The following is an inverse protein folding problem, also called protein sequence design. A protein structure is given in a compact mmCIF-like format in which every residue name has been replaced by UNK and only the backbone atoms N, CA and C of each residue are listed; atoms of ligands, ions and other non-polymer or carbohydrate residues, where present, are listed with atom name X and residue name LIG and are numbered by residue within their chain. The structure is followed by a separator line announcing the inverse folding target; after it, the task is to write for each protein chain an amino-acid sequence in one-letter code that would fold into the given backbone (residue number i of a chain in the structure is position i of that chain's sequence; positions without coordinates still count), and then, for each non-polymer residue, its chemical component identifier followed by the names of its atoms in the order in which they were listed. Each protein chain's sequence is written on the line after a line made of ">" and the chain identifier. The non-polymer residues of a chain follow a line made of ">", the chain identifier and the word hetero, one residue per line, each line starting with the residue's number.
data_IF_339400897899
#
_entry.id   IF_339400897899
#
_cell.length_a   1.000
_cell.length_b   1.000
_cell.length_c   1.000
_cell.angle_alpha   90.00
_cell.angle_beta   90.00
_cell.angle_gamma   90.00
#
_symmetry.space_group_name_H-M   'P 1'
#
loop_
_entity.id
_entity.type
_entity.pdbx_description
1 polymer ?
#
# COMPACT_ATOMS: atom_id res chain seq x y z
N UNK A 1 1.26 27.30 -11.35
CA UNK A 1 2.33 26.57 -12.13
C UNK A 1 2.30 27.21 -13.58
N UNK A 2 2.14 28.28 -14.42
CA UNK A 2 1.84 28.19 -15.97
C UNK A 2 1.83 27.04 -16.85
N UNK A 3 0.98 26.53 -16.53
CA UNK A 3 0.57 24.87 -17.08
C UNK A 3 1.57 23.95 -16.65
N UNK A 4 2.45 24.37 -15.83
CA UNK A 4 3.68 23.14 -15.49
C UNK A 4 2.90 22.10 -14.44
N UNK A 5 3.47 21.00 -14.04
CA UNK A 5 2.83 19.74 -13.33
C UNK A 5 3.67 19.29 -12.69
N UNK A 6 4.58 20.23 -11.78
CA UNK A 6 5.76 19.51 -10.57
C UNK A 6 6.08 18.45 -10.13
N UNK A 7 7.08 18.01 -10.19
CA UNK A 7 7.65 16.87 -9.50
C UNK A 7 8.57 17.34 -8.45
N UNK A 8 7.51 17.15 -6.96
CA UNK A 8 9.24 18.08 -5.80
C UNK A 8 9.43 16.90 -4.68
N UNK A 9 10.56 16.17 -5.69
CA UNK A 9 11.31 15.55 -4.73
C UNK A 9 12.37 15.67 -3.30
N UNK A 10 11.85 15.28 -2.51
CA UNK A 10 12.36 15.57 -0.93
C UNK A 10 11.99 14.24 -0.08
N UNK A 11 13.13 14.54 1.04
CA UNK A 11 13.06 13.55 2.10
C UNK A 11 11.37 13.73 3.09
N UNK A 12 10.77 12.95 3.15
CA UNK A 12 9.64 13.04 4.15
C UNK A 12 9.86 13.64 4.70
N UNK A 13 10.67 13.83 6.21
CA UNK A 13 11.22 13.96 7.18
C UNK A 13 11.29 15.92 6.78
N UNK A 14 12.02 16.10 5.19
CA UNK A 14 12.24 17.70 5.42
C UNK A 14 10.99 18.22 4.65
N UNK A 15 9.59 17.30 3.72
CA UNK A 15 8.78 18.18 3.68
C UNK A 15 8.20 18.59 4.94
N UNK A 16 8.40 18.07 6.12
CA UNK A 16 7.87 18.71 7.49
C UNK A 16 7.97 20.57 7.60
N UNK A 17 9.07 20.84 6.80
CA UNK A 17 9.34 22.46 6.83
C UNK A 17 8.66 23.20 5.47
N UNK A 18 7.84 22.61 4.88
CA UNK A 18 6.78 22.94 3.60
C UNK A 18 5.46 22.39 4.10
N UNK A 19 4.97 22.17 5.16
CA UNK A 19 3.43 21.92 5.65
C UNK A 19 2.70 23.24 5.57
N UNK A 20 3.11 24.60 5.47
CA UNK A 20 2.27 25.35 5.49
C UNK A 20 1.80 25.83 3.70
N UNK A 21 2.99 25.67 3.22
CA UNK A 21 3.12 25.65 1.56
C UNK A 21 2.45 25.11 1.12
N UNK A 22 2.60 23.58 1.38
CA UNK A 22 1.45 22.07 0.74
C UNK A 22 0.05 22.64 1.18
N UNK A 23 -0.61 22.88 2.17
CA UNK A 23 -1.47 23.79 2.82
C UNK A 23 -2.42 24.92 1.89
N UNK A 24 -1.66 25.80 2.13
CA UNK A 24 -1.66 26.97 1.62
C UNK A 24 -1.38 27.71 0.61
N UNK A 25 -0.52 26.76 -0.45
CA UNK A 25 -0.38 27.21 -1.76
C UNK A 25 -0.48 26.34 -2.67
N UNK A 26 -0.45 25.06 -2.52
CA UNK A 26 -0.96 23.56 -2.98
C UNK A 26 -2.23 23.47 -3.06
N UNK A 27 -2.54 22.72 -1.70
CA UNK A 27 -4.01 21.99 -1.70
C UNK A 27 -5.06 23.15 -1.29
N UNK A 28 -5.21 24.01 -1.17
CA UNK A 28 -6.40 25.13 -1.22
C UNK A 28 -6.59 25.43 -2.83
N UNK A 29 -5.65 25.18 -3.57
CA UNK A 29 -5.73 26.05 -4.38
C UNK A 29 -5.68 24.90 -5.54
N UNK A 30 -5.95 23.78 -5.07
CA UNK A 30 -5.54 22.24 -6.00
C UNK A 30 -5.24 22.07 -6.77
N UNK A 31 -3.64 22.70 -6.56
CA UNK A 31 -2.11 22.56 -7.67
C UNK A 31 -2.20 21.38 -7.95
N UNK A 32 -1.93 20.79 -9.40
CA UNK A 32 -1.32 19.06 -9.48
C UNK A 32 0.32 19.19 -9.48
N UNK A 33 0.67 19.31 -8.14
CA UNK A 33 1.69 19.37 -7.54
C UNK A 33 1.70 17.80 -7.07
N UNK A 34 3.08 16.94 -7.55
CA UNK A 34 3.37 15.78 -7.01
C UNK A 34 4.62 15.81 -6.51
N UNK A 35 4.19 15.63 -4.67
CA UNK A 35 5.05 15.46 -3.81
C UNK A 35 5.96 14.24 -4.03
N UNK A 36 7.06 13.80 -4.03
CA UNK A 36 7.27 12.36 -3.94
C UNK A 36 8.64 12.40 -2.55
N UNK A 37 7.98 11.79 -1.66
CA UNK A 37 8.59 11.82 -0.18
C UNK A 37 9.46 10.54 -0.53
N UNK A 38 10.69 10.59 -0.63
CA UNK A 38 11.83 9.90 -0.37
C UNK A 38 12.25 9.86 1.48
N UNK A 39 12.73 8.48 1.86
CA UNK A 39 13.15 8.06 3.45
C UNK A 39 11.76 8.55 4.49
N UNK A 40 10.81 8.08 3.79
CA UNK A 40 9.35 7.96 4.49
C UNK A 40 9.95 7.05 5.78
N UNK A 41 9.34 6.73 6.64
CA UNK A 41 9.62 5.91 7.46
C UNK A 41 10.99 6.02 8.39
N UNK A 42 11.52 4.69 8.96
CA UNK A 42 12.88 4.77 10.17
C UNK A 42 13.83 4.75 8.67
N UNK A 43 14.68 5.73 8.79
CA UNK A 43 16.11 5.90 7.88
C UNK A 43 17.21 4.95 8.27
N UNK A 44 17.04 4.90 9.99
CA UNK A 44 18.68 3.63 10.52
C UNK A 44 19.57 4.92 11.18
N UNK A 45 20.61 4.66 10.75
CA UNK A 45 21.73 5.21 11.39
C UNK A 45 21.61 6.94 11.52
N UNK A 46 20.95 7.56 10.24
CA UNK A 46 20.83 9.13 10.82
C UNK A 46 19.99 9.78 11.66
N UNK A 47 19.40 8.67 12.45
CA UNK A 47 18.62 9.22 13.39
C UNK A 47 17.16 9.67 13.50
N UNK A 48 17.07 9.74 14.62
CA UNK A 48 15.27 10.49 14.93
C UNK A 48 14.64 11.79 14.23
N UNK A 49 16.10 12.78 13.96
CA UNK A 49 15.83 14.01 13.29
C UNK A 49 15.90 13.52 11.88
N UNK A 50 16.11 12.53 11.10
CA UNK A 50 16.12 12.54 9.75
C UNK A 50 14.69 11.23 9.10
N UNK A 51 14.02 10.40 10.59
CA UNK A 51 13.12 9.92 10.13
C UNK A 51 11.70 10.54 9.82
N UNK A 52 11.53 10.15 8.65
CA UNK A 52 10.34 10.56 7.97
C UNK A 52 8.93 10.02 8.26
N UNK A 53 8.68 9.92 10.13
CA UNK A 53 7.64 9.01 10.49
C UNK A 53 6.02 9.79 10.74
N UNK A 54 6.10 10.97 10.09
CA UNK A 54 4.98 11.85 10.65
C UNK A 54 4.27 11.97 9.46
N UNK A 55 4.80 12.10 8.43
CA UNK A 55 4.29 12.63 6.85
C UNK A 55 2.75 11.62 6.95
N UNK A 56 2.54 11.21 7.28
CA UNK A 56 0.78 10.32 6.64
C UNK A 56 0.20 11.19 7.86
N UNK A 57 0.56 11.55 9.26
CA UNK A 57 -0.41 11.93 9.94
C UNK A 57 -0.40 13.30 9.82
N UNK A 58 0.67 14.35 9.44
CA UNK A 58 0.60 16.01 8.95
C UNK A 58 -0.26 15.99 7.71
N UNK A 59 0.42 15.19 6.33
CA UNK A 59 -0.36 15.08 5.33
C UNK A 59 -1.73 14.67 5.34
N UNK A 60 -2.05 13.59 6.46
CA UNK A 60 -3.16 13.14 6.16
C UNK A 60 -4.38 13.78 6.42
N UNK A 61 -4.62 14.82 6.91
CA UNK A 61 -5.27 15.72 7.32
C UNK A 61 -5.79 17.03 6.42
N UNK A 62 -4.64 17.16 5.84
CA UNK A 62 -4.97 18.01 4.79
C UNK A 62 -5.64 17.73 3.31
N UNK A 63 -7.15 18.61 3.48
CA UNK A 63 -8.16 17.82 2.26
C UNK A 63 -7.34 18.06 0.97
N UNK A 64 -8.00 17.67 -0.27
CA UNK A 64 -7.69 16.92 -1.78
C UNK A 64 -6.61 16.28 -1.91
N UNK A 65 -5.22 16.22 -0.93
CA UNK A 65 -4.30 15.42 -1.05
C UNK A 65 -4.90 13.61 -1.46
N UNK A 66 -3.98 12.92 -2.97
CA UNK A 66 -3.90 11.86 -2.98
C UNK A 66 -2.66 11.34 -2.35
N UNK A 67 -2.87 10.19 -1.35
CA UNK A 67 -1.52 9.69 -1.00
C UNK A 67 -1.37 8.40 -1.14
N UNK A 68 -0.28 7.89 -1.46
CA UNK A 68 0.23 6.56 -2.48
C UNK A 68 1.45 6.38 -1.27
N UNK A 69 1.35 4.92 -1.03
CA UNK A 69 2.44 4.54 -0.63
C UNK A 69 2.88 3.14 -1.22
N UNK A 70 3.52 2.79 -1.88
CA UNK A 70 4.01 1.55 -2.44
C UNK A 70 4.56 0.35 -1.85
N UNK A 71 4.30 -0.87 -1.49
CA UNK A 71 4.75 -1.88 -1.27
C UNK A 71 6.14 -2.30 -1.71
N UNK A 72 6.23 -2.09 -2.88
CA UNK A 72 7.48 -2.99 -3.60
C UNK A 72 7.65 -2.16 -5.20
N UNK A 73 9.11 -2.11 -6.01
CA UNK A 73 9.41 -1.51 -7.03
C UNK A 73 8.52 -1.75 -8.11
N UNK A 74 7.93 -2.60 -8.04
CA UNK A 74 6.34 -2.24 -9.45
C UNK A 74 5.35 -1.40 -9.30
N UNK A 75 4.86 -1.77 -7.90
CA UNK A 75 4.15 -0.29 -7.15
C UNK A 75 4.78 0.65 -7.32
N UNK A 76 6.00 1.02 -6.81
CA UNK A 76 6.64 2.61 -7.31
C UNK A 76 6.44 2.75 -8.40
N UNK A 77 7.00 2.15 -9.87
CA UNK A 77 6.73 2.84 -10.76
C UNK A 77 4.96 2.45 -11.69
N UNK A 78 4.09 1.98 -11.04
CA UNK A 78 3.15 2.24 -11.58
C UNK A 78 2.21 3.64 -10.75
N UNK A 79 2.44 3.50 -9.65
CA UNK A 79 2.37 5.33 -8.43
C UNK A 79 2.57 5.94 -9.39
N UNK A 80 3.82 6.16 -9.94
CA UNK A 80 4.56 7.41 -10.13
C UNK A 80 4.29 7.59 -11.63
N UNK A 81 3.66 6.47 -12.26
CA UNK A 81 2.70 6.92 -13.52
C UNK A 81 1.43 7.17 -13.03
N UNK A 82 0.89 6.79 -12.02
CA UNK A 82 -0.68 7.17 -11.98
C UNK A 82 -0.35 8.59 -11.20
N UNK A 83 0.54 9.07 -10.28
CA UNK A 83 0.59 10.37 -9.90
C UNK A 83 0.87 11.37 -11.11
N UNK A 84 1.91 10.84 -12.22
CA UNK A 84 2.07 11.53 -13.36
C UNK A 84 0.63 11.89 -14.51
N UNK A 85 -0.42 10.65 -13.90
CA UNK A 85 -1.63 11.51 -14.52
C UNK A 85 -2.81 12.78 -13.79
N UNK A 86 -2.39 12.76 -12.73
CA UNK A 86 -2.97 13.65 -11.95
C UNK A 86 -3.14 14.75 -12.14
N UNK A 87 -3.62 15.06 -13.24
CA UNK A 87 -3.54 16.90 -13.40
C UNK A 87 -4.58 17.96 -13.08
N UNK A 88 -5.46 17.71 -12.57
CA UNK A 88 -6.48 18.62 -11.42
C UNK A 88 -6.47 18.51 -9.60
N UNK A 89 -5.21 17.81 -9.11
CA UNK A 89 -4.81 17.87 -8.02
C UNK A 89 -3.78 17.36 -7.40
N UNK A 90 -3.04 17.75 -6.07
CA UNK A 90 -1.99 17.56 -5.45
C UNK A 90 -1.98 16.20 -4.99
N UNK A 91 -0.86 15.08 -5.39
CA UNK A 91 -0.63 13.87 -4.52
C UNK A 91 0.45 14.11 -3.72
N UNK A 92 0.86 13.14 -3.13
CA UNK A 92 1.98 12.33 -2.48
C UNK A 92 1.97 11.01 -2.87
N UNK A 93 3.61 10.87 -3.12
CA UNK A 93 3.69 9.44 -3.12
C UNK A 93 5.20 8.67 -2.44
N UNK A 94 4.88 8.55 -1.19
CA UNK A 94 5.98 8.21 -0.46
C UNK A 94 6.59 6.84 -0.47
N UNK A 95 7.89 6.87 -0.06
CA UNK A 95 8.64 5.25 0.02
C UNK A 95 9.72 5.85 1.07
N UNK A 96 9.90 4.35 1.63
CA UNK A 96 11.28 4.20 2.73
C UNK A 96 12.38 3.91 1.60
N UNK A 97 13.43 3.98 2.76
CA UNK A 97 15.25 3.96 2.32
C UNK A 97 14.90 2.69 2.04
N UNK A 98 15.39 1.69 0.80
CA UNK A 98 15.23 0.38 0.98
C UNK A 98 16.01 0.09 -0.33
N UNK A 99 16.05 -1.41 -0.73
CA UNK A 99 16.79 -1.88 -2.01
C UNK A 99 14.77 -2.46 -2.30
N UNK A 100 14.52 -3.03 -3.63
CA UNK A 100 13.96 -3.79 -4.59
C UNK A 100 14.29 -5.04 -4.13
N UNK A 101 13.46 -6.07 -4.27
CA UNK A 101 13.43 -7.54 -3.67
C UNK A 101 13.54 -8.21 -5.50
N UNK A 102 13.93 -7.29 -6.33
CA UNK A 102 14.22 -8.46 -7.28
C UNK A 102 12.84 -9.21 -8.27
N UNK A 103 12.89 -9.63 -9.17
CA UNK A 103 11.80 -9.89 -10.20
C UNK A 103 11.63 -11.39 -9.25
N UNK A 104 12.23 -12.31 -9.04
CA UNK A 104 12.10 -13.33 -8.34
C UNK A 104 11.39 -13.46 -7.33
N UNK A 105 12.04 -12.59 -6.55
CA UNK A 105 11.23 -12.57 -5.01
C UNK A 105 9.64 -11.60 -5.38
N UNK A 106 9.37 -10.97 -6.31
CA UNK A 106 7.94 -10.44 -6.36
C UNK A 106 7.30 -11.39 -6.69
N UNK A 107 7.58 -12.22 -7.91
CA UNK A 107 6.76 -13.57 -8.42
C UNK A 107 6.35 -14.70 -7.10
N UNK A 108 7.32 -14.52 -6.38
CA UNK A 108 7.08 -15.71 -5.29
C UNK A 108 5.84 -14.88 -4.32
N UNK A 109 6.24 -13.82 -3.59
CA UNK A 109 5.50 -13.18 -2.81
C UNK A 109 4.24 -12.53 -2.81
N UNK A 110 4.53 -11.96 -4.13
CA UNK A 110 3.13 -11.14 -4.14
C UNK A 110 2.19 -11.68 -5.98
N UNK A 111 2.77 -12.68 -6.23
CA UNK A 111 2.17 -13.47 -7.12
C UNK A 111 2.11 -12.69 -8.65
N UNK A 112 2.99 -11.65 -8.33
CA UNK A 112 3.20 -10.98 -10.11
C UNK A 112 3.36 -12.20 -11.72
N UNK A 113 2.97 -11.81 -12.43
CA UNK A 113 3.38 -12.41 -13.81
C UNK A 113 4.08 -11.70 -14.42
N UNK A 114 5.54 -12.06 -14.62
CA UNK A 114 6.41 -11.27 -15.23
C UNK A 114 6.94 -11.68 -16.82
N UNK A 115 7.00 -10.75 -17.67
CA UNK A 115 7.20 -11.25 -19.04
C UNK A 115 8.82 -11.49 -18.74
N UNK A 116 9.26 -12.32 -19.52
CA UNK A 116 10.48 -13.00 -19.45
C UNK A 116 11.41 -13.21 -18.14
N UNK A 117 10.56 -12.76 -17.31
CA UNK A 117 10.83 -13.02 -15.69
C UNK A 117 11.83 -11.52 -15.35
N UNK A 118 11.34 -10.47 -15.86
CA UNK A 118 12.00 -9.40 -16.00
C UNK A 118 10.79 -8.69 -15.47
N UNK A 119 11.23 -7.37 -14.39
CA UNK A 119 10.73 -5.88 -14.12
C UNK A 119 10.21 -5.13 -15.01
N UNK A 120 8.71 -4.35 -15.07
CA UNK A 120 8.72 -3.71 -16.14
C UNK A 120 9.69 -2.27 -16.01
N UNK A 121 10.28 -2.14 -17.67
CA UNK A 121 10.96 -0.88 -17.56
C UNK A 121 9.73 0.96 -16.82
N UNK A 122 8.91 0.49 -17.47
CA UNK A 122 8.00 1.71 -17.56
C UNK A 122 6.63 1.24 -16.51
N UNK A 123 5.70 1.31 -15.70
CA UNK A 123 5.22 1.28 -14.50
C UNK A 123 3.26 1.47 -15.17
N UNK A 124 2.81 0.72 -15.02
CA UNK A 124 0.98 1.02 -15.76
C UNK A 124 0.15 1.85 -14.41
N UNK A 125 0.10 2.52 -14.77
CA UNK A 125 -1.38 3.52 -13.65
C UNK A 125 -2.34 2.39 -13.15
N UNK A 126 -2.10 2.45 -11.53
CA UNK A 126 -3.12 2.14 -11.17
C UNK A 126 -4.62 3.12 -10.80
N UNK A 127 -6.13 1.98 -10.12
CA UNK A 127 -6.84 2.40 -9.95
C UNK A 127 -7.01 3.45 -8.34
N UNK A 128 -7.04 4.58 -8.34
CA UNK A 128 -7.11 5.63 -7.81
C UNK A 128 -7.46 5.33 -6.15
N UNK A 129 -7.33 4.99 -4.86
CA UNK A 129 -7.81 4.84 -4.11
C UNK A 129 -8.53 3.26 -4.04
N UNK A 130 -7.99 2.10 -4.59
CA UNK A 130 -7.78 1.20 -4.94
C UNK A 130 -7.10 -0.05 -4.20
N UNK A 131 -7.30 -0.76 -3.19
CA UNK A 131 -6.04 -1.72 -2.50
C UNK A 131 -6.00 -3.12 -3.18
N UNK A 132 -5.63 -4.03 -2.50
CA UNK A 132 -5.89 -5.69 -3.33
C UNK A 132 -5.62 -6.46 -1.91
N UNK A 133 -6.11 -7.54 -2.49
CA UNK A 133 -5.75 -8.37 -1.56
C UNK A 133 -5.12 -9.75 -1.57
N UNK A 134 -4.02 -9.95 -1.46
CA UNK A 134 -2.71 -10.16 -1.63
C UNK A 134 -2.45 -11.89 -1.14
N UNK A 135 -2.82 -12.39 -0.11
CA UNK A 135 -3.29 -14.00 0.97
C UNK A 135 -4.61 -13.84 1.34
N UNK A 136 -5.47 -14.99 1.16
CA UNK A 136 -6.56 -15.83 1.87
C UNK A 136 -5.31 -16.33 2.71
N UNK A 137 -6.27 -17.22 3.47
CA UNK A 137 -6.55 -17.99 4.55
C UNK A 137 -5.56 -19.09 3.69
N UNK A 138 -4.90 -20.21 4.03
CA UNK A 138 -4.29 -21.38 3.31
C UNK A 138 -2.95 -20.80 2.04
N UNK A 139 -2.76 -19.60 2.01
CA UNK A 139 -1.67 -19.05 1.27
C UNK A 139 -1.45 -18.15 0.07
N UNK A 140 -0.66 -17.63 -0.30
CA UNK A 140 -0.58 -16.29 -1.06
C UNK A 140 -1.15 -16.64 -2.76
N UNK A 141 -2.25 -15.76 -3.57
CA UNK A 141 -2.86 -16.46 -4.86
C UNK A 141 -2.24 -15.22 -5.63
N UNK A 142 -1.85 -16.46 -7.06
CA UNK A 142 -1.42 -15.53 -7.93
C UNK A 142 -2.50 -13.96 -8.67
N UNK A 143 -1.56 -13.36 -9.01
CA UNK A 143 -2.68 -11.76 -9.36
C UNK A 143 -3.10 -11.95 -10.44
N UNK A 144 -4.55 -12.52 -11.18
CA UNK A 144 -4.72 -12.47 -12.32
C UNK A 144 -5.48 -11.08 -12.66
N UNK A 145 -5.27 -10.43 -13.61
CA UNK A 145 -6.56 -9.40 -14.21
C UNK A 145 -7.47 -10.14 -13.74
N UNK A 146 -8.05 -8.80 -13.97
CA UNK A 146 -9.97 -9.04 -14.03
C UNK A 146 -10.65 -10.01 -13.16
N UNK A 147 -11.14 -8.43 -12.41
CA UNK A 147 -12.45 -9.05 -10.79
C UNK A 147 -13.84 -9.40 -11.78
N UNK A 148 -13.97 -10.58 -12.46
CA UNK A 148 -15.19 -10.31 -12.90
C UNK A 148 -16.10 -11.91 -11.46
N UNK A 149 -17.10 -11.51 -11.10
CA UNK A 149 -18.04 -12.46 -9.81
C UNK A 149 -18.05 -14.03 -10.56
N UNK A 150 -17.19 -14.80 -9.68
CA UNK A 150 -17.32 -16.01 -9.63
C UNK A 150 -18.70 -16.98 -9.87
N UNK A 151 -18.91 -17.22 -11.24
CA UNK A 151 -19.84 -17.89 -11.31
C UNK A 151 -19.15 -19.60 -11.74
N UNK A 152 -19.29 -20.66 -10.93
CA UNK A 152 -19.67 -21.73 -10.96
C UNK A 152 -18.39 -22.71 -12.15
N UNK A 153 -17.81 -23.36 -11.35
CA UNK A 153 -17.37 -25.14 -11.66
C UNK A 153 -16.06 -24.60 -12.53
N UNK A 154 -14.96 -25.80 -11.86
CA UNK A 154 -15.01 -26.95 -11.31
C UNK A 154 -13.40 -27.19 -11.47
N UNK A 155 -12.59 -28.22 -10.37
CA UNK A 155 -11.67 -28.49 -10.50
C UNK A 155 -10.02 -28.14 -10.02
N UNK A 156 -9.68 -27.36 -9.49
CA UNK A 156 -8.46 -27.12 -9.04
C UNK A 156 -8.64 -27.28 -7.53
N UNK A 157 -7.71 -27.57 -6.67
CA UNK A 157 -7.76 -28.39 -5.25
C UNK A 157 -7.95 -26.64 -4.57
N UNK A 158 -9.22 -26.12 -4.00
CA UNK A 158 -9.61 -25.35 -2.96
C UNK A 158 -8.65 -25.10 -1.91
N UNK A 159 -7.95 -24.10 -1.34
CA UNK A 159 -7.45 -24.17 -0.24
C UNK A 159 -8.83 -24.22 0.82
N UNK A 160 -8.82 -24.99 1.51
CA UNK A 160 -9.72 -25.19 2.55
C UNK A 160 -10.37 -24.03 3.78
N UNK A 161 -9.06 -23.48 3.94
CA UNK A 161 -8.36 -22.97 5.39
C UNK A 161 -9.23 -22.31 6.14
N UNK A 162 -10.01 -20.88 5.30
CA UNK A 162 -10.92 -20.84 5.91
C UNK A 162 -11.90 -21.16 6.09
N UNK A 163 -12.74 -22.30 5.35
CA UNK A 163 -14.06 -22.96 5.48
C UNK A 163 -14.56 -23.25 6.51
N UNK A 164 -15.46 -22.75 7.42
CA UNK A 164 -15.86 -23.64 8.77
C UNK A 164 -15.36 -23.24 10.17
N UNK A 165 -14.03 -22.19 9.72
CA UNK A 165 -13.55 -21.42 10.87
C UNK A 165 -14.85 -20.21 11.35
N UNK A 166 -14.74 -19.76 12.86
CA UNK A 166 -15.57 -18.62 12.90
C UNK A 166 -14.85 -17.48 12.97
N UNK A 167 -15.63 -16.30 13.17
CA UNK A 167 -15.02 -15.18 12.76
C UNK A 167 -13.87 -14.65 13.76
N UNK A 168 -14.07 -14.85 14.92
CA UNK A 168 -13.05 -14.59 15.88
C UNK A 168 -11.78 -15.03 15.53
N UNK A 169 -11.66 -16.34 14.48
CA UNK A 169 -10.71 -17.40 14.52
C UNK A 169 -10.05 -16.94 13.26
N UNK A 170 -10.49 -15.20 12.64
CA UNK A 170 -10.42 -15.07 11.06
C UNK A 170 -9.69 -13.76 11.60
N UNK A 171 -8.48 -13.36 10.84
CA UNK A 171 -7.10 -12.12 11.60
C UNK A 171 -7.36 -11.62 9.78
N UNK A 172 -7.43 -10.21 9.80
CA UNK A 172 -7.32 -9.54 8.55
C UNK A 172 -5.77 -8.62 9.01
N UNK A 173 -5.33 -8.53 8.38
CA UNK A 173 -3.86 -7.64 8.43
C UNK A 173 -3.65 -7.00 6.97
N UNK A 174 -4.02 -5.43 7.68
CA UNK A 174 -3.98 -4.67 6.50
C UNK A 174 -2.85 -3.83 6.79
N UNK A 175 -2.30 -3.26 5.42
CA UNK A 175 -0.53 -3.02 5.18
C UNK A 175 -0.80 -1.66 4.08
N UNK A 176 -0.13 -0.69 4.93
CA UNK A 176 0.42 0.44 4.04
C UNK A 176 2.14 0.59 3.36
N UNK A 177 2.20 0.50 2.37
CA UNK A 177 3.71 0.50 2.01
C UNK A 177 4.69 -1.06 1.94
N UNK A 178 6.07 -0.94 2.27
CA UNK A 178 7.27 -2.03 1.88
C UNK A 178 6.39 -2.93 3.52
N UNK A 179 5.61 -2.82 4.34
CA UNK A 179 5.74 -3.58 5.51
C UNK A 179 5.11 -4.87 4.73
N UNK A 180 4.68 -4.82 3.83
CA UNK A 180 3.67 -5.82 3.51
C UNK A 180 4.05 -7.03 2.99
N UNK A 181 5.63 -7.36 2.96
CA UNK A 181 6.40 -8.67 2.81
C UNK A 181 6.60 -9.13 4.26
N UNK A 182 7.03 -8.73 5.47
CA UNK A 182 6.80 -8.87 6.53
C UNK A 182 5.11 -9.58 6.95
N UNK A 183 4.07 -8.91 6.81
CA UNK A 183 3.20 -9.37 7.21
C UNK A 183 2.75 -10.64 6.09
N UNK A 184 2.71 -10.50 5.36
CA UNK A 184 2.99 -12.27 4.56
C UNK A 184 4.02 -13.11 5.39
N UNK A 185 4.82 -13.20 6.01
CA UNK A 185 5.24 -13.84 6.58
C UNK A 185 4.96 -14.08 7.82
N UNK A 186 5.11 -13.19 8.10
CA UNK A 186 4.00 -13.06 9.90
C UNK A 186 2.55 -14.24 9.49
N UNK A 187 1.49 -13.93 8.39
CA UNK A 187 0.41 -14.64 8.84
C UNK A 187 0.82 -15.96 8.43
N UNK A 188 1.69 -16.62 7.61
CA UNK A 188 2.39 -18.16 7.28
C UNK A 188 2.65 -18.55 8.91
N UNK A 189 3.66 -17.76 9.67
CA UNK A 189 4.13 -18.05 10.71
C UNK A 189 2.74 -18.18 12.09
N UNK A 190 2.17 -17.30 11.97
CA UNK A 190 0.56 -17.60 12.84
C UNK A 190 -0.08 -18.50 12.48
N UNK A 191 -0.25 -19.36 10.88
CA UNK A 191 -1.32 -20.10 10.96
C UNK A 191 -0.52 -21.58 11.04
N UNK A 192 1.28 -21.52 11.00
CA UNK A 192 1.97 -22.54 11.55
C UNK A 192 1.84 -22.55 12.77
N UNK A 193 1.42 -21.78 13.92
CA UNK A 193 1.89 -21.72 15.75
C UNK A 193 0.59 -22.03 15.98
N UNK A 194 -0.37 -21.82 14.93
CA UNK A 194 -2.07 -22.07 15.51
C UNK A 194 -2.82 -22.09 14.21
N UNK A 195 -3.39 -23.60 14.40
CA UNK A 195 -3.59 -24.14 12.30
C UNK A 195 -5.38 -23.84 13.12
N UNK A 196 -5.98 -22.79 14.09
CA UNK A 196 -7.66 -22.78 14.16
C UNK A 196 -7.51 -21.22 14.14
N UNK A 197 -6.43 -20.36 13.58
CA UNK A 197 -6.38 -19.41 13.39
C UNK A 197 -6.04 -19.16 11.04
N UNK A 198 -6.90 -18.51 10.87
CA UNK A 198 -6.90 -17.78 9.68
C UNK A 198 -6.66 -16.69 9.21
N UNK A 199 -5.39 -16.23 8.40
CA UNK A 199 -5.08 -14.66 8.07
C UNK A 199 -5.36 -14.38 6.95
N UNK A 200 -6.10 -13.42 6.93
CA UNK A 200 -6.11 -12.75 5.14
C UNK A 200 -5.12 -11.25 5.02
N UNK A 201 -3.88 -11.15 4.22
CA UNK A 201 -2.86 -9.84 3.98
C UNK A 201 -3.62 -9.36 2.70
N UNK A 202 -3.73 -7.56 3.12
CA UNK A 202 -4.43 -6.66 2.20
C UNK A 202 -3.49 -5.82 1.93
N UNK A 203 -3.10 -5.38 0.97
CA UNK A 203 -2.38 -3.97 0.62
C UNK A 203 -3.30 -3.15 0.38
N UNK A 204 -3.12 -1.70 1.15
CA UNK A 204 -3.77 -0.51 0.97
C UNK A 204 -3.74 -0.03 -0.28
N UNK A 205 -2.61 0.31 -0.36
CA UNK A 205 -1.53 1.02 -1.67
C UNK A 205 -2.25 2.47 -1.40
N UNK A 206 -3.20 2.79 -1.04
CA UNK A 206 -3.57 3.84 -0.73
C UNK A 206 -3.11 4.72 0.73
N UNK A 207 -3.44 5.89 1.11
CA UNK A 207 -3.77 6.39 2.41
C UNK A 207 -5.36 6.92 2.49
N UNK A 208 -5.10 7.74 1.02
CA UNK A 208 -6.06 8.79 0.95
C UNK A 208 -6.18 8.50 -0.80
N UNK A 209 -7.52 8.43 -1.41
CA UNK A 209 -8.50 8.06 -1.21
C UNK A 209 -8.40 6.54 -0.03
N UNK A 210 -8.85 6.11 0.60
CA UNK A 210 -9.05 4.81 1.67
C UNK A 210 -10.50 3.81 0.30
N UNK A 211 -9.62 2.88 0.04
CA UNK A 211 -10.72 1.33 -0.35
C UNK A 211 -11.36 0.67 1.07
N UNK A 212 -12.72 1.98 0.71
CA UNK A 212 -13.78 1.67 1.74
C UNK A 212 -14.37 0.31 1.84
N UNK A 213 -14.79 -0.54 0.80
CA UNK A 213 -15.32 -1.55 0.62
C UNK A 213 -14.31 -2.62 0.69
N UNK A 214 -13.21 -2.58 0.30
CA UNK A 214 -12.53 -3.51 0.75
C UNK A 214 -11.90 -3.45 1.91
N UNK A 215 -12.01 -2.64 3.04
CA UNK A 215 -11.75 -2.51 4.32
C UNK A 215 -13.25 -2.71 5.16
N UNK A 216 -14.05 -2.51 4.25
CA UNK A 216 -15.62 -3.07 5.48
C UNK A 216 -15.66 -4.85 4.80
N UNK A 217 -15.08 -5.11 3.73
CA UNK A 217 -15.04 -6.56 3.50
C UNK A 217 -14.54 -7.33 4.59
N UNK A 218 -13.06 -6.95 4.98
CA UNK A 218 -12.01 -7.17 5.59
C UNK A 218 -12.76 -7.04 7.34
N UNK A 219 -13.27 -6.19 7.62
CA UNK A 219 -13.92 -6.27 8.79
C UNK A 219 -15.07 -6.72 9.24
N UNK A 220 -16.27 -6.85 7.66
CA UNK A 220 -17.26 -8.06 7.82
C UNK A 220 -16.47 -9.71 8.39
N UNK A 221 -15.44 -9.64 7.40
CA UNK A 221 -15.13 -11.53 7.35
C UNK A 221 -13.75 -11.84 8.08
N UNK A 222 -13.18 -11.01 9.69
CA UNK A 222 -12.87 -11.20 10.18
C UNK A 222 -12.83 -10.87 11.43
N UNK A 223 -12.53 -11.27 12.37
CA UNK A 223 -12.70 -10.80 13.68
C UNK A 223 -11.93 -10.01 14.53
N UNK A 224 -11.08 -10.01 14.15
CA UNK A 224 -9.85 -9.04 14.09
C UNK A 224 -9.22 -8.16 12.81
N UNK A 225 -9.15 -7.13 13.08
CA UNK A 225 -8.28 -5.92 12.11
C UNK A 225 -6.91 -5.69 12.76
N UNK A 226 -5.70 -5.83 12.29
CA UNK A 226 -4.67 -4.96 12.31
C UNK A 226 -4.58 -4.26 11.30
N UNK A 227 -4.02 -2.80 11.45
CA UNK A 227 -3.23 -2.27 10.64
C UNK A 227 -1.38 -2.43 10.83
N UNK A 228 -1.00 -1.76 9.81
CA UNK A 228 0.12 -1.64 9.61
C UNK A 228 0.88 -0.85 8.63
N UNK A 229 1.99 0.19 9.17
CA UNK A 229 2.52 0.99 9.12
C UNK A 229 3.83 1.38 9.39
N UNK A 230 4.96 2.20 8.37
CA UNK A 230 5.57 2.93 8.72
C UNK A 230 5.79 4.40 9.19
N UNK A 231 4.82 4.77 9.72
CA UNK A 231 4.42 5.67 10.25
C UNK A 231 4.22 6.04 12.16
N UNK A 232 4.11 7.26 12.15
CA UNK A 232 3.33 7.61 13.59
C UNK A 232 2.01 7.36 13.85
N UNK A 233 1.62 7.67 15.16
CA UNK A 233 0.71 7.35 15.20
C UNK A 233 -0.44 8.88 14.93
N UNK A 234 -2.25 8.77 14.53
CA UNK A 234 -2.41 10.02 13.65
C UNK A 234 -2.37 9.81 12.22
N UNK A 235 -2.01 8.63 11.97
CA UNK A 235 -1.74 7.92 10.31
C UNK A 235 -2.67 7.53 9.72
N UNK A 236 -1.91 6.16 8.77
CA UNK A 236 -3.26 5.51 8.49
C UNK A 236 -3.84 4.19 9.18
N UNK A 237 -3.29 4.40 10.78
CA UNK A 237 -4.18 3.38 11.39
C UNK A 237 -5.45 3.85 12.26
N UNK A 238 -5.57 5.30 12.02
CA UNK A 238 -6.25 6.19 12.83
C UNK A 238 -7.39 6.59 11.97
#
# INVERSE_FOLDING_TARGET
>A
CEGLKPFCCIYSTFMQRGYDQVVHDVAIQNLPVRMILDRAGVVGNDGPTHHGCYDLAYMGCIPNLTIMSPSDEIELKNMVMTCAGIDDGPSVLRYPRGVGYGAEKLQKLFGYSLENGEIPTKGTPVEIGKGRIIRRPGGVRALSEDTEPANGSKDGKMGTGSRGLLKEHRVAILTLGTRLSEALVAADEVEELDPDLAVTVADARFMKPLDVDMIRELAENNGILITVEEGSIGGFGD
#
